data_IF_479014300527
#
_entry.id   IF_479014300527
#
_cell.length_a   1.000
_cell.length_b   1.000
_cell.length_c   1.000
_cell.angle_alpha   90.00
_cell.angle_beta   90.00
_cell.angle_gamma   90.00
#
_symmetry.space_group_name_H-M   'P 1'
#
loop_
_entity.id
_entity.type
_entity.pdbx_description
1 polymer ?
#
# COMPACT_ATOMS: atom_id res chain seq x y z
N UNK A 1 -0.01 -55.39 25.65
CA UNK A 1 -0.10 -55.24 26.06
C UNK A 1 0.17 -54.02 25.79
N UNK A 2 -0.18 -53.16 25.13
CA UNK A 2 -0.58 -52.87 25.25
C UNK A 2 0.01 -51.69 25.09
N UNK A 3 0.25 -51.37 24.67
CA UNK A 3 0.64 -50.48 24.44
C UNK A 3 0.71 -49.37 23.36
N UNK A 4 0.36 -49.51 22.97
CA UNK A 4 0.39 -48.39 22.15
C UNK A 4 0.19 -47.69 22.34
N UNK A 5 -0.64 -47.41 22.27
CA UNK A 5 -1.38 -46.89 22.26
C UNK A 5 -0.83 -45.78 21.82
N UNK A 6 -0.08 -45.09 21.82
CA UNK A 6 -0.03 -43.96 22.52
C UNK A 6 0.47 -43.29 20.95
N UNK A 7 0.54 -43.21 20.03
CA UNK A 7 0.39 -42.66 19.83
C UNK A 7 0.22 -41.99 19.37
N UNK A 8 -0.98 -41.68 19.35
CA UNK A 8 -1.01 -40.73 18.28
C UNK A 8 -0.99 -39.47 18.71
N UNK A 9 -0.92 -39.33 18.89
CA UNK A 9 -1.19 -37.60 19.15
C UNK A 9 -0.59 -37.16 18.71
N UNK A 10 -0.37 -37.18 17.39
CA UNK A 10 0.53 -36.52 16.98
C UNK A 10 -0.70 -36.11 16.37
N UNK A 11 -0.89 -35.33 16.84
CA UNK A 11 -1.57 -34.20 16.08
C UNK A 11 -1.36 -33.39 15.80
N UNK A 12 -1.38 -32.98 15.46
CA UNK A 12 -1.30 -32.20 14.36
C UNK A 12 -1.44 -31.35 14.48
N UNK A 13 -1.11 -29.96 14.70
CA UNK A 13 -1.10 -29.21 14.76
C UNK A 13 -1.12 -28.27 13.47
N UNK A 14 -2.48 -28.11 12.89
CA UNK A 14 -1.72 -27.47 11.49
C UNK A 14 -2.19 -26.51 11.95
N UNK A 15 -1.35 -25.66 12.25
CA UNK A 15 -1.54 -24.43 12.49
C UNK A 15 -1.81 -24.08 10.83
N UNK A 16 -2.37 -23.50 10.75
CA UNK A 16 -3.31 -22.71 9.69
C UNK A 16 -2.86 -21.62 9.48
N UNK A 17 -1.65 -21.14 9.68
CA UNK A 17 -1.55 -19.49 9.00
C UNK A 17 -1.86 -18.85 8.47
N UNK A 18 -3.00 -19.75 7.48
CA UNK A 18 -3.52 -18.98 6.65
C UNK A 18 -4.20 -17.72 6.95
N UNK A 19 -4.13 -17.92 7.76
CA UNK A 19 -4.88 -16.03 7.92
C UNK A 19 -3.74 -15.17 7.33
N UNK A 20 -2.92 -15.55 7.72
CA UNK A 20 -1.63 -14.86 7.69
C UNK A 20 -2.16 -13.96 6.39
N UNK A 21 -2.12 -14.25 5.29
CA UNK A 21 -2.58 -13.65 4.10
C UNK A 21 -3.48 -12.90 4.27
N UNK A 22 -3.49 -11.82 4.86
CA UNK A 22 -4.29 -11.15 4.84
C UNK A 22 -4.00 -10.04 3.93
N UNK A 23 -4.90 -9.33 3.66
CA UNK A 23 -4.99 -8.06 2.84
C UNK A 23 -4.30 -6.45 4.00
N UNK A 24 -3.77 -6.47 2.91
CA UNK A 24 -3.12 -5.17 3.07
C UNK A 24 -4.11 -3.88 3.27
N UNK A 25 -4.51 -3.71 4.69
CA UNK A 25 -5.05 -2.74 4.99
C UNK A 25 -4.71 -1.22 4.90
N UNK A 26 -5.50 -0.59 4.35
CA UNK A 26 -5.14 0.99 3.97
C UNK A 26 -5.01 1.85 4.95
N UNK A 27 -4.12 2.62 4.76
CA UNK A 27 -4.07 3.09 5.87
C UNK A 27 -3.02 4.46 5.78
N UNK A 28 -3.33 5.83 6.31
CA UNK A 28 -2.12 6.97 6.12
C UNK A 28 -1.04 7.00 5.90
N UNK A 29 -0.17 5.75 6.94
CA UNK A 29 0.80 5.71 7.44
C UNK A 29 1.53 4.54 6.17
N UNK A 30 0.89 4.25 5.86
CA UNK A 30 1.14 2.74 4.51
C UNK A 30 0.90 4.44 3.59
N UNK A 31 0.03 5.17 3.36
CA UNK A 31 0.23 6.27 2.24
C UNK A 31 1.67 6.66 2.09
N UNK A 32 2.41 7.12 3.18
CA UNK A 32 2.97 8.34 3.56
C UNK A 32 4.36 7.16 2.86
N UNK A 33 4.09 5.94 3.10
CA UNK A 33 5.09 4.98 2.51
C UNK A 33 5.35 5.11 1.27
N UNK A 34 4.05 5.00 0.58
CA UNK A 34 3.82 4.94 -0.39
C UNK A 34 4.13 6.23 -1.65
N UNK A 35 4.01 7.06 -1.01
CA UNK A 35 4.25 8.36 -1.45
C UNK A 35 5.51 8.86 -1.67
N UNK A 36 6.11 7.93 -0.59
CA UNK A 36 7.86 8.50 -0.53
C UNK A 36 8.47 7.42 -1.43
N UNK A 37 8.26 6.46 -2.23
CA UNK A 37 8.52 4.84 -2.62
C UNK A 37 8.78 5.66 -4.16
N UNK A 38 10.06 5.44 -4.47
CA UNK A 38 10.88 5.95 -5.71
C UNK A 38 10.57 4.56 -6.68
N UNK A 39 9.65 3.44 -6.07
CA UNK A 39 9.51 2.53 -6.91
C UNK A 39 7.94 2.30 -7.75
N UNK A 40 7.06 2.86 -6.62
CA UNK A 40 5.77 2.95 -6.75
C UNK A 40 4.97 2.73 -8.15
N UNK A 41 4.55 1.53 -8.76
CA UNK A 41 4.26 1.23 -10.03
C UNK A 41 5.03 0.90 -10.50
N UNK A 42 5.97 0.29 -10.20
CA UNK A 42 7.43 0.00 -10.62
C UNK A 42 7.95 0.82 -11.37
N UNK A 43 7.79 2.44 -11.19
CA UNK A 43 8.81 3.26 -11.63
C UNK A 43 10.33 3.43 -11.58
N UNK A 44 10.85 4.06 -12.77
CA UNK A 44 11.83 3.57 -12.79
C UNK A 44 12.90 5.08 -13.20
N UNK A 45 12.23 6.09 -12.60
CA UNK A 45 13.06 7.40 -12.62
C UNK A 45 13.59 7.90 -11.86
N UNK A 46 13.20 6.84 -10.56
CA UNK A 46 14.25 7.54 -9.68
C UNK A 46 13.34 8.43 -8.32
N UNK A 47 12.20 9.28 -9.04
CA UNK A 47 11.61 9.91 -8.62
C UNK A 47 10.43 9.50 -7.78
N UNK A 48 10.00 10.15 -6.57
CA UNK A 48 8.72 9.73 -5.83
C UNK A 48 7.94 11.00 -5.88
N UNK A 49 6.43 10.88 -5.61
CA UNK A 49 5.43 11.93 -5.25
C UNK A 49 6.44 12.77 -4.25
N UNK A 50 7.06 12.16 -2.89
CA UNK A 50 8.02 13.24 -2.28
C UNK A 50 8.97 14.02 -2.74
N UNK A 51 9.34 13.44 -3.89
CA UNK A 51 10.49 14.00 -4.69
C UNK A 51 10.21 15.44 -4.97
N UNK A 52 9.09 15.87 -5.92
CA UNK A 52 8.43 16.86 -5.61
C UNK A 52 7.62 17.66 -4.65
N UNK A 53 7.26 16.73 -3.77
CA UNK A 53 6.31 17.27 -2.97
C UNK A 53 6.76 16.99 -1.70
N UNK A 54 8.00 17.39 -1.06
CA UNK A 54 8.46 16.69 0.06
C UNK A 54 7.68 16.92 1.49
N UNK A 55 7.44 15.83 2.25
CA UNK A 55 6.45 15.79 3.31
C UNK A 55 4.90 16.70 3.30
N UNK A 56 4.84 16.09 1.67
CA UNK A 56 3.58 16.28 1.12
C UNK A 56 2.83 17.95 1.04
N UNK A 57 4.20 18.84 0.69
CA UNK A 57 4.02 20.14 0.66
C UNK A 57 3.56 20.65 -0.95
N UNK A 58 2.63 21.16 -0.88
CA UNK A 58 1.88 21.86 -2.25
C UNK A 58 0.93 20.80 -2.57
N UNK A 59 0.33 19.94 -1.18
CA UNK A 59 -0.61 18.63 -1.43
C UNK A 59 -1.82 19.25 -0.81
N UNK A 60 -2.00 20.04 -0.35
CA UNK A 60 -2.45 20.83 0.71
C UNK A 60 -3.89 20.63 0.23
N UNK A 61 -4.25 20.81 -0.75
CA UNK A 61 -5.36 21.14 -1.19
C UNK A 61 -6.50 19.84 -2.10
N UNK A 62 -5.15 19.12 -2.61
CA UNK A 62 -5.12 17.68 -4.09
C UNK A 62 -5.88 16.62 -2.64
N UNK A 63 -6.26 16.78 -1.29
CA UNK A 63 -7.07 15.85 -0.60
C UNK A 63 -8.46 16.00 -0.70
N UNK A 64 -9.10 17.22 -1.61
CA UNK A 64 -10.40 17.54 -1.47
C UNK A 64 -10.40 17.49 -3.30
N UNK A 65 -9.86 16.68 -3.75
CA UNK A 65 -10.43 17.23 -5.17
C UNK A 65 -10.95 15.67 -5.73
N UNK A 66 -11.78 15.67 -6.23
CA UNK A 66 -12.36 14.77 -7.35
C UNK A 66 -11.91 14.14 -7.90
N UNK A 67 -11.55 12.72 -8.66
CA UNK A 67 -10.12 12.14 -9.47
C UNK A 67 -8.88 12.42 -8.72
N UNK A 68 -8.58 12.16 -7.32
CA UNK A 68 -7.20 11.78 -7.14
C UNK A 68 -6.49 10.68 -7.77
N UNK A 69 -7.41 9.43 -7.74
CA UNK A 69 -6.68 8.99 -8.93
C UNK A 69 -6.11 8.83 -9.94
N UNK A 70 -6.98 9.65 -10.61
CA UNK A 70 -6.37 9.85 -11.95
C UNK A 70 -5.29 10.81 -11.75
N UNK A 71 -5.03 11.81 -11.00
CA UNK A 71 -4.21 12.50 -11.04
C UNK A 71 -2.90 12.06 -10.52
N UNK A 72 -3.01 10.93 -9.30
CA UNK A 72 -1.91 10.22 -8.77
C UNK A 72 -1.27 9.49 -9.58
N UNK A 73 -2.14 8.27 -10.42
CA UNK A 73 -1.61 7.34 -11.76
C UNK A 73 -1.19 8.82 -12.91
N UNK A 74 -1.34 9.80 -13.25
CA UNK A 74 -0.74 10.92 -14.11
C UNK A 74 0.14 10.68 -14.08
N UNK A 75 0.69 11.32 -12.25
CA UNK A 75 2.18 11.53 -11.78
C UNK A 75 3.23 10.54 -11.83
N UNK A 76 2.62 9.01 -11.73
CA UNK A 76 3.03 7.77 -11.60
C UNK A 76 3.19 7.45 -12.64
N UNK A 77 2.71 7.66 -14.28
CA UNK A 77 3.23 6.96 -15.41
C UNK A 77 4.02 8.43 -16.01
N UNK A 78 3.63 9.36 -15.40
CA UNK A 78 4.39 10.86 -16.51
C UNK A 78 5.64 10.82 -15.75
N UNK A 79 5.57 11.08 -14.39
CA UNK A 79 6.84 11.88 -13.86
C UNK A 79 7.52 10.55 -13.19
N UNK A 80 7.19 9.62 -12.70
CA UNK A 80 7.65 8.65 -12.42
C UNK A 80 8.24 7.28 -13.16
N UNK A 81 7.52 7.49 -14.61
CA UNK A 81 7.61 6.47 -15.25
C UNK A 81 7.53 5.00 -14.71
N UNK A 82 6.01 5.05 -14.22
CA UNK A 82 5.54 3.75 -13.99
C UNK A 82 4.54 3.39 -14.68
N UNK A 83 3.53 2.52 -14.31
CA UNK A 83 2.57 2.08 -14.44
C UNK A 83 0.87 2.32 -13.47
N UNK A 84 0.02 2.88 -14.07
CA UNK A 84 -1.17 3.07 -13.45
C UNK A 84 -1.44 1.85 -12.24
N UNK A 85 -1.42 2.12 -11.11
CA UNK A 85 -2.33 1.38 -9.99
C UNK A 85 -3.63 1.44 -9.89
N UNK A 86 -4.10 0.48 -9.77
CA UNK A 86 -5.59 0.51 -10.29
C UNK A 86 -6.48 1.45 -8.44
N UNK A 87 -7.20 2.01 -8.91
CA UNK A 87 -7.80 2.41 -8.12
C UNK A 87 -9.02 2.16 -6.83
N UNK A 88 -8.80 0.91 -7.05
CA UNK A 88 -9.45 -0.22 -5.65
C UNK A 88 -8.58 -0.91 -5.15
N UNK A 89 -7.35 -0.60 -5.23
CA UNK A 89 -6.36 -1.37 -4.44
C UNK A 89 -6.07 -0.71 -2.75
N UNK A 90 -5.29 -1.28 -2.29
CA UNK A 90 -4.92 -0.67 -0.73
C UNK A 90 -3.86 0.24 -1.04
N UNK A 91 -3.09 -0.17 -1.81
CA UNK A 91 -2.38 1.40 -2.34
C UNK A 91 -2.45 2.07 -2.43
N UNK A 92 -3.87 2.31 -3.62
CA UNK A 92 -4.47 3.48 -3.99
C UNK A 92 -4.89 4.10 -2.76
N UNK A 93 -5.75 3.20 -2.23
CA UNK A 93 -6.71 4.36 -1.15
C UNK A 93 -6.08 4.61 0.21
N UNK A 94 -4.76 4.00 0.14
CA UNK A 94 -3.47 4.82 1.45
C UNK A 94 -3.20 5.96 0.90
N UNK A 95 -2.86 5.80 -0.37
CA UNK A 95 -2.09 7.50 -0.86
C UNK A 95 -3.43 8.13 -1.19
N UNK A 96 -4.75 7.88 -1.34
CA UNK A 96 -5.54 9.03 -0.82
C UNK A 96 -6.26 9.07 0.31
N UNK A 97 -5.60 8.10 1.62
CA UNK A 97 -5.84 8.84 2.76
C UNK A 97 -4.68 9.63 3.17
N UNK A 98 -3.75 9.69 2.53
CA UNK A 98 -1.84 10.19 3.27
C UNK A 98 -2.55 11.27 2.51
N UNK A 99 -3.06 12.11 1.64
CA UNK A 99 -3.11 13.11 0.77
C UNK A 99 -4.10 13.89 1.49
N UNK A 100 -5.44 13.18 2.04
CA UNK A 100 -6.40 13.47 2.87
C UNK A 100 -5.68 14.53 3.87
N UNK A 101 -5.11 13.28 4.45
CA UNK A 101 -4.49 13.80 5.65
C UNK A 101 -3.91 15.07 5.90
N UNK A 102 -3.06 15.39 4.74
CA UNK A 102 -2.62 16.74 4.31
C UNK A 102 -3.32 18.06 4.23
N UNK A 103 -4.56 17.62 3.89
CA UNK A 103 -6.01 18.60 3.89
C UNK A 103 -5.66 20.14 5.47
N UNK A 104 -5.59 21.41 4.87
CA UNK A 104 -5.75 21.59 5.71
C UNK A 104 -6.82 23.18 5.78
#
# INVERSE_FOLDING_TARGET
MKQMRLVLSAMLLVVCFAGAATAVESSVAQGEKLFNDQKLGGATSGTSCGSCHAGGKGMEKAGKLAGRAKMINGCIVGKMKGQKINGRTAEMRSLKKYIESLVK
#
